data_IF_640475981944
#
_entry.id   IF_640475981944
#
_cell.length_a   1.000
_cell.length_b   1.000
_cell.length_c   1.000
_cell.angle_alpha   90.00
_cell.angle_beta   90.00
_cell.angle_gamma   90.00
#
_symmetry.space_group_name_H-M   'P 1'
#
loop_
_entity.id
_entity.type
_entity.pdbx_description
1 polymer ?
#
# COMPACT_ATOMS: atom_id res chain seq x y z
N UNK A 1 -3.21 -21.71 50.00
CA UNK A 1 -2.31 -21.92 49.69
C UNK A 1 -1.61 -20.49 48.74
N UNK A 2 -0.98 -19.69 49.07
CA UNK A 2 -1.16 -18.26 48.59
C UNK A 2 -0.99 -18.59 46.88
N UNK A 3 -1.93 -17.65 45.99
CA UNK A 3 -2.22 -18.20 44.50
C UNK A 3 -0.56 -17.45 43.76
N UNK A 4 0.00 -18.28 43.25
CA UNK A 4 1.42 -17.26 42.55
C UNK A 4 0.59 -16.03 42.14
N UNK A 5 1.06 -15.24 42.12
CA UNK A 5 0.42 -14.27 41.43
C UNK A 5 1.10 -13.88 40.07
N UNK A 6 1.42 -15.11 38.94
CA UNK A 6 1.72 -14.81 38.10
C UNK A 6 0.77 -15.39 36.57
N UNK A 7 1.05 -14.07 35.76
CA UNK A 7 0.60 -14.64 34.69
C UNK A 7 1.59 -14.45 33.36
N UNK A 8 1.67 -16.10 33.05
CA UNK A 8 2.53 -16.37 31.65
C UNK A 8 2.09 -16.33 30.02
N UNK A 9 2.56 -14.99 29.48
CA UNK A 9 2.28 -15.02 28.02
C UNK A 9 3.36 -15.83 27.46
N UNK A 10 3.01 -17.17 26.96
CA UNK A 10 3.66 -17.84 26.07
C UNK A 10 3.31 -18.51 24.81
N UNK A 11 3.34 -17.08 23.45
CA UNK A 11 2.47 -17.33 22.33
C UNK A 11 2.25 -15.70 21.98
N UNK A 12 1.58 -15.84 21.10
CA UNK A 12 0.57 -14.84 19.94
C UNK A 12 0.11 -13.99 20.96
N UNK A 13 0.30 -12.87 21.12
CA UNK A 13 -0.88 -11.72 21.43
C UNK A 13 -2.21 -11.43 20.14
N UNK A 14 -3.26 -12.87 20.12
CA UNK A 14 -4.06 -12.44 19.19
C UNK A 14 -5.45 -13.10 19.77
N UNK A 15 -6.91 -13.30 19.53
CA UNK A 15 -8.22 -13.35 19.86
C UNK A 15 -8.13 -14.67 19.67
N UNK A 16 -7.17 -16.20 19.11
CA UNK A 16 -7.39 -17.32 19.29
C UNK A 16 -6.12 -17.82 20.49
N UNK A 17 -5.34 -16.84 21.73
CA UNK A 17 -4.34 -17.10 22.08
C UNK A 17 -4.47 -16.14 23.11
N UNK A 18 -3.50 -15.13 23.30
CA UNK A 18 -3.78 -14.22 24.63
C UNK A 18 -4.39 -13.26 24.45
N UNK A 19 -5.41 -13.27 24.21
CA UNK A 19 -6.53 -12.46 23.68
C UNK A 19 -6.53 -10.88 25.04
N UNK A 20 -6.66 -10.02 25.26
CA UNK A 20 -7.37 -8.93 25.81
C UNK A 20 -8.57 -9.41 26.43
N UNK A 21 -9.27 -10.19 25.95
CA UNK A 21 -10.42 -10.89 27.15
C UNK A 21 -9.91 -11.87 28.06
N UNK A 22 -9.28 -12.61 27.42
CA UNK A 22 -8.53 -13.69 28.30
C UNK A 22 -7.28 -13.05 29.59
N UNK A 23 -6.29 -12.08 29.23
CA UNK A 23 -5.88 -11.47 29.81
C UNK A 23 -6.20 -10.74 31.16
N UNK A 24 -7.75 -9.88 30.46
CA UNK A 24 -8.50 -9.51 31.74
C UNK A 24 -9.03 -10.05 32.64
N UNK A 25 -9.59 -11.65 32.51
CA UNK A 25 -9.75 -12.78 32.68
C UNK A 25 -8.96 -13.05 34.04
N UNK A 26 -7.51 -13.33 33.58
CA UNK A 26 -6.55 -13.87 34.43
C UNK A 26 -6.21 -12.99 35.32
N UNK A 27 -6.29 -11.18 35.62
CA UNK A 27 -5.90 -10.69 35.93
C UNK A 27 -7.50 -10.01 37.07
N UNK A 28 -8.37 -10.39 37.01
CA UNK A 28 -9.93 -10.77 37.47
C UNK A 28 -9.25 -11.62 38.64
N UNK A 29 -9.13 -12.98 38.44
CA UNK A 29 -9.03 -13.78 39.08
C UNK A 29 -7.97 -14.02 40.10
N UNK A 30 -6.49 -12.60 39.73
CA UNK A 30 -5.95 -12.32 40.56
C UNK A 30 -6.13 -10.99 41.79
N UNK A 31 -6.80 -10.52 41.06
CA UNK A 31 -7.37 -9.60 41.79
C UNK A 31 -6.35 -8.53 42.02
N UNK A 32 -6.65 -7.06 43.21
CA UNK A 32 -5.61 -6.02 43.60
C UNK A 32 -4.33 -7.17 43.90
N UNK A 33 -3.29 -5.99 44.07
CA UNK A 33 -2.18 -6.51 44.73
C UNK A 33 -0.80 -6.82 43.71
N UNK A 34 0.68 -6.84 43.62
CA UNK A 34 1.32 -6.82 43.23
C UNK A 34 1.35 -8.27 42.25
N UNK A 35 1.21 -8.18 40.64
CA UNK A 35 1.28 -9.18 39.25
C UNK A 35 2.62 -8.98 38.92
N UNK A 36 3.15 -10.44 38.33
CA UNK A 36 4.10 -10.09 37.51
C UNK A 36 3.50 -11.16 36.33
N UNK A 37 3.56 -10.73 35.08
CA UNK A 37 3.49 -11.03 33.87
C UNK A 37 4.66 -11.72 32.81
N UNK A 38 5.14 -12.69 32.80
CA UNK A 38 6.25 -13.21 32.15
C UNK A 38 6.04 -13.54 30.71
N UNK A 39 6.61 -13.06 29.71
CA UNK A 39 6.31 -12.64 28.19
C UNK A 39 7.27 -13.58 27.78
N UNK A 40 7.38 -14.15 26.45
CA UNK A 40 7.76 -15.08 25.70
C UNK A 40 7.01 -14.94 24.42
N UNK A 41 7.20 -14.47 23.63
CA UNK A 41 6.01 -13.92 22.27
C UNK A 41 6.95 -13.02 21.03
N UNK A 42 6.25 -13.60 20.03
CA UNK A 42 6.83 -12.80 18.78
C UNK A 42 5.99 -11.73 18.25
N UNK A 43 4.92 -11.66 18.85
CA UNK A 43 4.25 -10.60 19.01
C UNK A 43 2.82 -11.07 18.78
N UNK A 44 1.92 -10.08 17.66
CA UNK A 44 0.78 -10.33 17.27
C UNK A 44 -0.30 -9.02 17.26
N UNK A 45 -1.70 -9.54 17.53
CA UNK A 45 -2.57 -8.28 16.91
C UNK A 45 -2.21 -6.83 17.97
N UNK A 46 -2.01 -5.88 17.24
CA UNK A 46 -2.04 -4.54 17.60
C UNK A 46 -2.98 -4.16 18.84
N UNK A 47 -4.34 -4.34 18.54
CA UNK A 47 -5.22 -4.06 19.30
C UNK A 47 -5.46 -4.58 20.61
N UNK A 48 -5.45 -6.00 20.59
CA UNK A 48 -4.84 -6.79 21.72
C UNK A 48 -3.99 -6.39 22.16
N UNK A 49 -2.98 -5.70 21.95
CA UNK A 49 -1.39 -5.49 22.86
C UNK A 49 -2.25 -4.21 23.40
N UNK A 50 -2.31 -3.21 22.62
CA UNK A 50 -2.82 -1.78 23.09
C UNK A 50 -4.42 -2.23 24.55
N UNK A 51 -4.79 -3.05 23.85
CA UNK A 51 -5.99 -3.01 25.34
C UNK A 51 -5.47 -3.63 26.74
N UNK A 52 -4.48 -4.79 26.24
CA UNK A 52 -3.30 -5.13 27.43
C UNK A 52 -2.70 -4.81 28.61
N UNK A 53 -2.43 -3.62 27.80
CA UNK A 53 -1.46 -2.33 27.81
C UNK A 53 -2.33 -1.51 28.98
N UNK A 54 -3.57 -1.40 28.22
CA UNK A 54 -4.33 -0.30 29.62
C UNK A 54 -4.56 -1.17 30.74
N UNK A 55 -4.82 -2.31 29.81
CA UNK A 55 -5.38 -3.31 31.78
C UNK A 55 -4.38 -3.17 32.66
N UNK A 56 -2.88 -3.19 32.34
CA UNK A 56 -1.58 -3.14 32.96
C UNK A 56 -1.64 -1.79 33.83
N UNK A 57 -1.90 -0.79 33.03
CA UNK A 57 -1.87 0.51 33.48
C UNK A 57 -2.80 0.60 34.35
N UNK A 58 -4.09 0.17 34.18
CA UNK A 58 -5.07 0.55 35.23
C UNK A 58 -5.19 -0.33 36.50
N UNK A 59 -4.54 -1.24 36.43
CA UNK A 59 -4.06 -2.32 37.72
C UNK A 59 -2.94 -1.69 38.41
N UNK A 60 -2.13 -0.85 37.66
CA UNK A 60 -1.08 0.10 38.39
C UNK A 60 -0.35 -0.69 39.24
N UNK A 61 0.05 -1.88 39.89
CA UNK A 61 0.66 -2.92 40.12
C UNK A 61 1.68 -3.84 39.53
N UNK A 62 2.04 -4.01 38.26
CA UNK A 62 2.08 -4.73 37.32
C UNK A 62 3.91 -4.95 36.91
N UNK A 63 4.29 -5.41 37.11
CA UNK A 63 5.45 -6.18 36.49
C UNK A 63 5.63 -7.01 35.33
N UNK A 64 6.57 -6.56 34.31
CA UNK A 64 6.27 -7.24 33.14
C UNK A 64 7.69 -7.62 32.71
N UNK A 65 8.27 -9.39 33.08
CA UNK A 65 9.04 -9.54 32.71
C UNK A 65 9.30 -10.25 31.07
N UNK A 66 10.22 -10.02 30.64
CA UNK A 66 10.74 -10.20 29.62
C UNK A 66 11.36 -11.70 29.42
N UNK A 67 11.28 -12.78 28.86
CA UNK A 67 12.02 -14.05 28.45
C UNK A 67 11.77 -14.39 27.24
N UNK A 68 13.09 -15.12 27.00
CA UNK A 68 13.49 -15.92 25.46
C UNK A 68 13.47 -14.30 24.94
N UNK A 69 12.21 -14.78 23.53
CA UNK A 69 12.37 -14.04 22.53
C UNK A 69 11.04 -13.28 22.65
N UNK A 70 11.07 -11.88 22.52
CA UNK A 70 10.22 -10.83 22.47
C UNK A 70 10.22 -10.04 21.43
N UNK A 71 9.27 -9.71 20.50
CA UNK A 71 8.99 -8.89 19.68
C UNK A 71 7.52 -8.60 19.79
N UNK A 72 7.43 -7.31 18.44
CA UNK A 72 6.19 -6.46 17.94
C UNK A 72 5.90 -6.09 19.55
N UNK A 73 4.19 -6.19 18.80
CA UNK A 73 2.84 -6.44 19.80
C UNK A 73 3.63 -6.27 21.54
N UNK A 74 4.77 -7.62 22.02
CA UNK A 74 4.76 -8.06 22.71
C UNK A 74 5.12 -7.16 24.07
N UNK A 75 5.84 -6.21 22.91
CA UNK A 75 6.84 -4.98 23.50
C UNK A 75 6.03 -4.19 23.97
N UNK A 76 5.00 -3.92 23.51
CA UNK A 76 3.86 -2.92 23.77
C UNK A 76 3.13 -2.95 24.88
N UNK A 77 2.75 -4.23 25.19
CA UNK A 77 1.95 -4.31 26.51
C UNK A 77 2.63 -3.48 27.70
N UNK A 78 4.04 -4.03 27.84
CA UNK A 78 5.56 -3.65 29.07
C UNK A 78 4.98 -2.18 29.39
N UNK A 79 5.10 -1.18 28.30
CA UNK A 79 5.02 0.25 28.09
C UNK A 79 3.31 0.63 29.66
N UNK A 80 2.32 -0.50 29.82
CA UNK A 80 1.50 -0.08 30.46
C UNK A 80 1.53 -0.61 31.87
N UNK A 81 3.07 -1.44 31.94
CA UNK A 81 3.35 -1.76 33.53
C UNK A 81 4.20 -0.60 34.63
N UNK A 82 4.06 -1.01 35.41
CA UNK A 82 4.26 0.09 36.53
C UNK A 82 6.06 -0.55 36.46
N UNK A 83 6.58 -1.75 35.89
CA UNK A 83 7.97 -1.56 35.80
C UNK A 83 8.05 -3.34 35.06
N UNK A 84 9.36 -2.58 34.12
CA UNK A 84 9.50 -3.89 32.73
C UNK A 84 11.01 -4.00 33.16
N UNK A 85 11.58 -5.80 33.18
CA UNK A 85 12.33 -6.24 33.49
C UNK A 85 12.81 -7.36 32.61
N UNK A 86 13.70 -7.84 31.86
CA UNK A 86 14.16 -8.54 30.84
C UNK A 86 15.12 -9.38 31.29
N UNK A 87 15.32 -10.52 31.26
CA UNK A 87 16.30 -11.93 31.56
C UNK A 87 17.36 -11.54 30.88
N UNK A 88 18.92 -11.75 31.44
CA UNK A 88 19.94 -11.43 30.27
C UNK A 88 19.87 -12.36 28.89
N UNK A 89 19.61 -13.23 29.33
CA UNK A 89 19.62 -14.08 27.71
C UNK A 89 18.46 -14.24 27.17
N UNK A 90 17.56 -12.96 26.92
CA UNK A 90 16.40 -12.92 26.69
C UNK A 90 16.73 -11.26 25.19
N UNK A 91 15.80 -11.76 23.87
CA UNK A 91 16.20 -10.69 23.33
C UNK A 91 14.41 -9.76 22.95
N UNK A 92 15.17 -8.71 22.35
CA UNK A 92 14.26 -7.59 22.14
C UNK A 92 13.78 -6.99 21.06
N UNK A 93 12.87 -6.98 20.23
CA UNK A 93 12.60 -6.38 18.81
C UNK A 93 11.32 -5.47 18.36
N UNK A 94 11.46 -4.90 18.34
CA UNK A 94 10.74 -3.32 17.70
C UNK A 94 10.47 -3.53 16.37
N UNK A 95 9.42 -3.02 15.60
CA UNK A 95 9.53 -2.96 14.18
C UNK A 95 8.25 -2.11 13.92
N UNK A 96 7.97 -2.17 12.16
CA UNK A 96 6.83 -1.11 11.52
C UNK A 96 5.66 -2.47 11.81
N UNK A 97 4.44 -1.76 12.16
CA UNK A 97 3.50 -2.56 11.91
C UNK A 97 3.44 -3.26 10.40
N UNK A 98 3.31 -4.58 10.81
CA UNK A 98 3.21 -5.22 9.40
C UNK A 98 1.63 -5.68 9.30
N UNK A 99 1.42 -5.54 7.83
CA UNK A 99 -0.15 -5.59 6.86
C UNK A 99 -0.44 -7.42 6.75
N UNK A 100 -0.87 -7.87 6.79
CA UNK A 100 -1.43 -9.07 5.79
C UNK A 100 -1.80 -8.72 4.83
N UNK A 101 -0.96 -8.92 3.48
CA UNK A 101 -1.50 -8.72 1.75
C UNK A 101 -1.63 -10.11 1.39
N UNK A 102 -3.05 -10.30 0.70
CA UNK A 102 -3.27 -11.80 0.21
C UNK A 102 -3.71 -11.33 -1.06
N UNK A 103 -3.09 -11.82 -2.24
CA UNK A 103 -3.12 -11.35 -3.72
C UNK A 103 -3.22 -12.86 -4.40
N UNK A 104 -4.10 -12.94 -4.22
CA UNK A 104 -4.11 -14.50 -5.46
C UNK A 104 -4.64 -14.80 -6.65
N UNK A 105 -4.21 -15.45 -7.45
CA UNK A 105 -5.10 -15.45 -8.74
C UNK A 105 -3.69 -14.99 -10.05
N UNK A 106 -4.91 -14.81 -11.08
CA UNK A 106 -4.98 -14.46 -12.97
C UNK A 106 -5.12 -13.20 -12.86
N UNK A 107 -4.60 -11.56 -12.66
CA UNK A 107 -5.40 -10.57 -12.99
C UNK A 107 -4.96 -10.09 -14.42
N UNK A 108 -5.99 -9.06 -15.10
CA UNK A 108 -5.98 -8.47 -15.78
C UNK A 108 -5.29 -6.71 -15.54
N UNK A 109 -4.91 -6.59 -16.76
CA UNK A 109 -4.59 -4.65 -16.02
C UNK A 109 -5.32 -3.83 -15.17
N UNK A 110 -6.54 -3.72 -15.47
CA UNK A 110 -7.61 -3.42 -14.52
C UNK A 110 -7.38 -3.40 -13.22
N UNK A 111 -7.30 -4.96 -12.74
CA UNK A 111 -7.51 -5.84 -11.83
C UNK A 111 -6.23 -5.45 -10.96
N UNK A 112 -5.17 -5.52 -11.91
CA UNK A 112 -3.83 -5.24 -11.18
C UNK A 112 -3.72 -3.75 -10.90
N UNK A 113 -4.40 -2.65 -11.26
CA UNK A 113 -4.07 -1.33 -11.49
C UNK A 113 -5.29 -1.11 -9.87
N UNK A 114 -6.19 -1.56 -9.35
CA UNK A 114 -7.14 -1.56 -8.60
C UNK A 114 -6.25 -2.50 -7.23
N UNK A 115 -5.55 -3.04 -7.27
CA UNK A 115 -4.69 -4.10 -6.48
C UNK A 115 -3.69 -3.29 -5.86
N UNK A 116 -2.87 -2.35 -6.72
CA UNK A 116 -1.89 -1.02 -6.85
C UNK A 116 -3.10 -0.06 -5.94
N UNK A 117 -3.40 0.02 -5.64
CA UNK A 117 -4.26 1.48 -4.88
C UNK A 117 -5.13 1.07 -3.83
N UNK A 118 -5.31 -0.10 -3.44
CA UNK A 118 -5.42 -0.81 -2.20
C UNK A 118 -4.26 -1.10 -1.52
N UNK A 119 -3.20 -1.39 -2.13
CA UNK A 119 -2.23 -1.17 -1.57
C UNK A 119 -1.59 0.11 -1.12
N UNK A 120 -1.86 0.40 -1.70
CA UNK A 120 -1.08 2.03 -1.32
C UNK A 120 -1.94 2.57 -0.13
N UNK A 121 -3.29 2.68 -0.42
CA UNK A 121 -4.17 3.05 1.00
C UNK A 121 -3.83 2.17 1.71
N UNK A 122 -4.25 0.86 1.97
CA UNK A 122 -3.10 0.11 3.12
C UNK A 122 -1.94 0.92 4.02
N UNK A 123 -1.09 0.85 3.19
CA UNK A 123 0.53 1.54 3.24
C UNK A 123 0.21 2.62 3.71
N UNK A 124 -0.89 3.83 3.22
CA UNK A 124 -1.06 4.84 4.04
C UNK A 124 -1.52 4.80 5.64
N UNK A 125 -2.64 3.79 5.44
CA UNK A 125 -2.84 3.51 7.14
C UNK A 125 -1.74 3.00 7.90
N UNK A 126 -0.92 2.13 7.50
CA UNK A 126 0.37 1.80 8.07
C UNK A 126 0.81 2.28 8.81
N UNK A 127 1.24 3.69 7.89
CA UNK A 127 1.89 4.64 8.37
C UNK A 127 1.30 5.20 8.90
N UNK A 128 0.22 5.43 9.56
CA UNK A 128 -0.50 6.56 10.51
C UNK A 128 -0.37 4.82 12.06
N UNK A 129 -0.69 3.91 11.60
CA UNK A 129 -0.20 3.33 12.87
C UNK A 129 1.36 3.12 13.39
N UNK A 130 2.30 3.30 12.60
CA UNK A 130 3.38 3.22 12.70
C UNK A 130 3.75 4.68 13.64
N UNK A 131 3.17 5.41 13.03
CA UNK A 131 3.38 7.11 13.67
C UNK A 131 2.80 7.03 15.24
N UNK A 132 1.67 6.48 15.23
CA UNK A 132 0.99 6.13 16.98
C UNK A 132 1.94 5.05 17.81
N UNK A 133 2.61 4.15 17.19
CA UNK A 133 3.06 3.25 17.85
C UNK A 133 4.02 3.84 18.45
N UNK A 134 5.09 4.49 17.48
CA UNK A 134 6.31 5.10 17.41
C UNK A 134 6.53 6.26 18.67
N UNK A 135 5.24 6.69 19.03
CA UNK A 135 4.65 8.22 19.77
C UNK A 135 4.69 7.06 21.08
N UNK A 136 3.61 6.17 20.63
CA UNK A 136 3.92 5.26 22.35
C UNK A 136 5.06 4.72 23.11
N UNK A 137 6.02 4.12 22.63
CA UNK A 137 7.50 4.04 22.85
C UNK A 137 8.49 5.69 23.17
N UNK A 138 7.85 6.74 22.72
CA UNK A 138 8.30 8.49 23.07
C UNK A 138 8.03 8.54 24.51
N UNK A 139 6.66 8.40 24.56
CA UNK A 139 5.92 8.64 25.49
C UNK A 139 5.92 7.73 27.18
N UNK A 140 6.30 6.38 26.96
CA UNK A 140 6.23 5.42 27.58
C UNK A 140 7.71 5.33 28.27
N UNK A 141 8.77 5.21 27.27
CA UNK A 141 9.92 4.85 27.52
C UNK A 141 11.44 6.37 27.52
N UNK A 142 10.37 7.46 27.06
CA UNK A 142 11.19 8.99 27.24
C UNK A 142 12.45 8.96 26.00
N UNK A 143 11.93 7.98 24.72
CA UNK A 143 13.29 7.93 23.75
C UNK A 143 13.11 9.34 22.78
N UNK A 144 13.60 9.01 22.10
CA UNK A 144 13.34 10.14 20.74
C UNK A 144 12.91 9.20 19.58
N UNK A 145 12.10 10.67 18.82
CA UNK A 145 10.85 9.90 17.63
C UNK A 145 12.09 9.14 16.31
N UNK A 146 12.76 9.94 16.32
CA UNK A 146 13.92 9.53 15.31
C UNK A 146 14.86 7.98 15.52
N UNK A 147 14.54 8.23 16.73
CA UNK A 147 15.69 6.59 17.54
C UNK A 147 14.71 5.56 16.94
N UNK A 148 13.30 5.84 17.73
CA UNK A 148 12.05 5.18 17.61
C UNK A 148 12.08 4.46 16.34
N UNK A 149 11.96 5.43 15.23
CA UNK A 149 11.59 5.01 13.53
C UNK A 149 12.43 4.47 13.08
N UNK A 150 13.90 4.83 13.66
CA UNK A 150 15.25 4.10 12.93
C UNK A 150 15.32 2.42 13.25
N UNK A 151 15.23 1.89 14.68
CA UNK A 151 14.97 0.90 15.25
C UNK A 151 13.93 0.31 14.76
N UNK A 152 12.88 0.80 14.77
CA UNK A 152 11.35 0.13 13.86
C UNK A 152 11.34 -0.13 12.39
N UNK A 153 12.57 0.89 11.49
CA UNK A 153 12.69 0.50 10.87
C UNK A 153 14.00 -0.70 10.18
N UNK A 154 14.89 -0.33 11.11
CA UNK A 154 15.63 -1.63 11.02
C UNK A 154 15.47 -2.90 11.23
N UNK A 155 14.17 -2.92 12.05
CA UNK A 155 13.74 -4.19 12.44
C UNK A 155 14.42 -5.26 12.92
N UNK A 156 15.46 -4.96 13.96
CA UNK A 156 16.75 -6.54 14.52
C UNK A 156 15.99 -6.64 15.87
N UNK A 157 16.89 -7.70 16.26
CA UNK A 157 16.89 -8.28 17.40
C UNK A 157 18.01 -7.35 18.50
N UNK A 158 17.65 -7.17 19.95
CA UNK A 158 18.55 -6.38 20.85
C UNK A 158 18.64 -7.30 22.12
N UNK A 159 19.39 -7.35 21.96
CA UNK A 159 20.37 -7.88 23.27
C UNK A 159 19.58 -6.93 24.84
N UNK A 160 19.34 -7.85 26.10
CA UNK A 160 18.96 -7.27 26.92
C UNK A 160 19.59 -5.95 27.14
N UNK A 161 20.86 -5.78 27.38
CA UNK A 161 21.85 -5.05 27.55
C UNK A 161 21.46 -3.48 26.95
N UNK A 162 21.56 -3.78 25.86
CA UNK A 162 21.14 -2.94 24.81
C UNK A 162 19.55 -2.23 24.94
N UNK A 163 18.52 -3.32 24.81
CA UNK A 163 17.23 -2.99 25.29
C UNK A 163 17.02 -1.86 26.56
N UNK A 164 17.96 -1.93 27.86
CA UNK A 164 18.03 -1.42 28.61
C UNK A 164 18.86 -0.05 28.85
N UNK A 165 19.74 -0.11 27.30
CA UNK A 165 20.61 1.22 27.87
C UNK A 165 19.66 2.56 26.48
N UNK A 166 18.94 1.52 25.61
CA UNK A 166 18.06 2.38 25.28
C UNK A 166 16.68 2.62 25.36
N UNK A 167 16.37 2.13 27.06
CA UNK A 167 15.72 2.92 27.64
C UNK A 167 14.24 1.74 27.19
N UNK A 168 14.73 1.18 26.52
CA UNK A 168 13.06 0.33 26.23
C UNK A 168 12.65 -0.82 27.35
N UNK A 169 13.56 -0.99 28.83
CA UNK A 169 13.20 -1.90 29.32
C UNK A 169 14.37 -1.06 30.68
N UNK A 170 13.52 -1.32 31.92
CA UNK A 170 13.85 -0.75 32.94
C UNK A 170 14.97 -1.22 33.72
N UNK A 171 14.90 -2.73 33.79
CA UNK A 171 16.40 -3.19 34.62
C UNK A 171 16.66 -5.03 34.34
N UNK A 172 17.62 -5.33 34.14
CA UNK A 172 18.41 -6.70 33.84
C UNK A 172 18.24 -7.43 34.83
N UNK A 173 17.67 -8.63 34.96
CA UNK A 173 18.26 -9.92 35.93
C UNK A 173 18.94 -11.16 35.31
N UNK A 174 19.92 -11.60 36.24
CA UNK A 174 20.34 -12.40 35.85
C UNK A 174 19.40 -13.81 35.07
N UNK A 175 20.70 -14.48 34.24
CA UNK A 175 19.53 -15.69 33.65
C UNK A 175 20.58 -17.04 34.01
N UNK A 176 19.95 -18.18 34.14
CA UNK A 176 20.87 -19.42 33.85
C UNK A 176 21.95 -19.38 32.87
N UNK A 177 21.04 -19.46 31.72
CA UNK A 177 22.21 -18.95 30.97
C UNK A 177 22.86 -18.05 30.40
N UNK A 178 24.04 -17.53 29.86
CA UNK A 178 24.36 -16.24 29.80
C UNK A 178 24.19 -15.59 28.58
N UNK A 179 23.74 -16.84 27.46
CA UNK A 179 23.58 -16.19 26.40
C UNK A 179 22.32 -16.86 25.63
N UNK A 180 21.62 -15.87 24.83
CA UNK A 180 20.33 -16.44 24.19
C UNK A 180 20.24 -18.44 23.55
N UNK A 181 19.71 -18.93 23.79
CA UNK A 181 19.89 -20.31 22.70
C UNK A 181 18.66 -19.90 21.85
N UNK A 182 18.68 -20.14 20.47
CA UNK A 182 17.79 -20.16 18.98
C UNK A 182 17.62 -21.52 18.72
N UNK A 183 16.82 -22.37 18.82
CA UNK A 183 16.29 -23.20 18.02
C UNK A 183 15.98 -23.48 16.79
N UNK A 184 15.97 -24.24 15.87
CA UNK A 184 15.75 -24.25 14.80
C UNK A 184 13.81 -24.24 14.54
N UNK A 185 13.43 -24.43 15.24
CA UNK A 185 12.15 -24.11 15.64
C UNK A 185 12.06 -22.45 15.79
N UNK A 186 12.61 -22.10 17.01
CA UNK A 186 12.55 -20.50 16.81
C UNK A 186 12.97 -19.82 14.95
N UNK A 187 13.73 -20.16 14.78
CA UNK A 187 14.21 -20.00 13.56
C UNK A 187 12.87 -19.60 12.45
N UNK A 188 12.36 -21.17 12.05
CA UNK A 188 11.03 -21.86 11.66
C UNK A 188 9.91 -20.42 11.80
N UNK A 189 9.87 -20.58 13.05
CA UNK A 189 8.75 -19.28 13.30
C UNK A 189 9.04 -17.44 13.38
N UNK A 190 10.44 -17.47 13.77
CA UNK A 190 10.41 -16.20 13.17
C UNK A 190 9.89 -15.71 11.29
N UNK A 191 11.12 -16.93 10.75
CA UNK A 191 10.99 -16.92 8.93
C UNK A 191 9.29 -16.74 8.37
N UNK A 192 8.55 -17.67 9.33
CA UNK A 192 6.87 -17.49 9.59
C UNK A 192 5.88 -16.37 9.64
N UNK A 193 6.76 -15.55 10.51
CA UNK A 193 5.94 -14.50 11.00
C UNK A 193 7.05 -12.81 10.04
N UNK A 194 7.69 -13.08 9.42
CA UNK A 194 8.42 -12.11 8.66
C UNK A 194 9.75 -11.22 9.52
N UNK A 195 9.89 -12.16 10.51
CA UNK A 195 10.88 -11.53 11.65
C UNK A 195 12.47 -11.85 11.07
N UNK A 196 13.45 -10.70 11.49
CA UNK A 196 14.65 -11.17 10.85
C UNK A 196 15.52 -12.27 12.31
N UNK A 197 16.55 -12.78 11.49
CA UNK A 197 17.11 -14.09 12.49
C UNK A 197 18.17 -12.85 13.15
N UNK A 198 18.30 -13.12 14.39
CA UNK A 198 19.48 -12.86 15.48
C UNK A 198 20.93 -13.26 14.56
N UNK A 199 21.87 -12.46 14.33
CA UNK A 199 23.16 -12.93 14.23
C UNK A 199 24.13 -12.85 15.32
N UNK A 200 24.51 -13.35 15.80
CA UNK A 200 25.29 -13.94 16.88
C UNK A 200 26.88 -13.87 16.66
N UNK A 201 27.36 -13.16 15.78
CA UNK A 201 28.81 -13.08 15.71
C UNK A 201 29.89 -12.85 16.36
N UNK A 202 30.52 -13.54 17.36
CA UNK A 202 31.17 -13.62 18.87
C UNK A 202 32.33 -12.77 18.30
N UNK A 203 32.52 -11.63 17.76
CA UNK A 203 33.49 -10.65 18.10
C UNK A 203 33.02 -9.87 19.07
N UNK A 204 33.86 -9.44 19.98
CA UNK A 204 33.33 -8.81 20.91
C UNK A 204 33.55 -7.07 20.71
N UNK A 205 32.32 -6.85 20.24
CA UNK A 205 31.79 -5.15 19.90
C UNK A 205 32.01 -4.62 21.56
N UNK A 206 33.02 -4.18 21.72
CA UNK A 206 33.64 -3.14 22.79
C UNK A 206 33.16 -2.03 22.05
N UNK A 207 31.66 -1.63 21.23
CA UNK A 207 31.62 -0.74 20.25
C UNK A 207 30.22 -0.44 20.23
N UNK A 208 29.50 -0.76 21.25
CA UNK A 208 28.37 0.14 21.83
C UNK A 208 28.16 1.29 22.63
N UNK A 209 28.67 0.23 23.72
CA UNK A 209 28.93 1.27 25.51
C UNK A 209 29.56 2.14 25.21
N UNK A 210 31.13 2.40 24.47
CA UNK A 210 32.26 3.08 24.41
C UNK A 210 31.57 4.22 23.12
N UNK A 211 30.54 4.25 22.60
CA UNK A 211 30.20 4.98 21.15
C UNK A 211 29.16 5.96 22.57
N UNK A 212 28.30 5.15 23.43
CA UNK A 212 27.72 5.91 24.12
C UNK A 212 28.28 7.21 25.25
N UNK A 213 29.36 6.52 25.97
CA UNK A 213 30.34 7.53 26.74
C UNK A 213 31.01 8.73 25.91
N UNK A 214 31.47 7.99 24.61
CA UNK A 214 32.05 8.87 23.61
C UNK A 214 31.18 9.97 23.06
N UNK A 215 30.17 9.63 23.28
CA UNK A 215 28.57 10.76 22.99
C UNK A 215 28.16 11.62 23.73
N UNK A 216 28.95 11.53 24.82
CA UNK A 216 28.87 12.47 25.80
C UNK A 216 29.68 13.57 26.04
N UNK A 217 31.32 12.88 25.60
CA UNK A 217 32.91 13.64 25.90
C UNK A 217 32.69 14.31 24.99
N UNK A 218 31.90 14.11 23.69
CA UNK A 218 32.19 14.50 22.42
C UNK A 218 31.11 16.25 21.96
N UNK A 219 30.24 16.16 22.97
CA UNK A 219 29.73 17.85 23.18
C UNK A 219 30.41 18.63 23.80
N UNK A 220 31.68 18.49 24.27
CA UNK A 220 32.79 19.43 25.41
C UNK A 220 33.82 19.96 24.38
N UNK A 221 33.99 19.02 23.13
CA UNK A 221 35.08 18.88 22.36
C UNK A 221 34.60 19.44 21.23
N UNK A 222 33.40 19.56 20.86
CA UNK A 222 32.97 19.88 19.43
C UNK A 222 32.67 21.86 19.35
N UNK A 223 33.47 22.19 20.22
CA UNK A 223 33.46 23.84 20.28
C UNK A 223 35.02 24.09 19.82
N UNK A 224 35.83 23.41 19.18
CA UNK A 224 37.19 23.94 18.52
C UNK A 224 37.07 23.30 16.79
N UNK A 225 37.84 24.11 16.03
CA UNK A 225 37.44 23.40 14.74
C UNK A 225 38.49 22.59 13.62
N UNK A 226 38.05 21.83 12.58
CA UNK A 226 38.86 21.23 11.66
C UNK A 226 38.00 20.55 10.63
N UNK A 227 37.75 20.79 8.80
CA UNK A 227 36.51 20.59 7.91
C UNK A 227 37.08 18.77 7.78
N UNK A 228 35.91 18.74 7.45
CA UNK A 228 35.78 17.19 6.61
C UNK A 228 34.74 17.45 5.71
N UNK A 229 34.71 16.81 4.74
CA UNK A 229 34.04 16.55 3.84
C UNK A 229 33.20 15.81 3.78
N UNK A 230 31.78 15.79 3.45
CA UNK A 230 30.75 14.71 3.94
C UNK A 230 29.88 14.42 2.50
N UNK A 231 29.69 12.79 2.16
CA UNK A 231 29.23 12.63 1.19
C UNK A 231 27.66 12.56 1.12
N UNK A 232 26.85 13.88 0.74
CA UNK A 232 25.76 14.17 0.51
C UNK A 232 24.89 12.96 -0.13
N UNK A 233 23.55 12.34 0.52
CA UNK A 233 22.88 11.31 0.33
C UNK A 233 21.32 11.77 -0.04
N UNK A 234 20.87 13.41 0.26
CA UNK A 234 20.08 13.90 0.30
C UNK A 234 19.11 14.31 -1.20
N UNK A 235 19.96 14.08 -2.07
CA UNK A 235 19.22 14.57 -3.36
C UNK A 235 19.44 13.22 -4.32
N UNK A 236 18.82 12.00 -3.62
CA UNK A 236 18.15 10.80 -3.97
C UNK A 236 18.03 10.94 -5.49
N UNK A 237 17.42 12.06 -6.39
CA UNK A 237 17.03 12.09 -7.80
C UNK A 237 18.75 12.65 -8.70
N UNK A 238 18.85 13.40 -8.13
CA UNK A 238 20.20 13.72 -9.00
C UNK A 238 21.18 12.99 -8.54
N UNK A 239 21.41 12.36 -7.76
CA UNK A 239 22.48 10.80 -6.95
C UNK A 239 22.06 10.23 -8.05
N UNK A 240 20.63 10.13 -8.06
CA UNK A 240 20.47 8.51 -9.43
C UNK A 240 20.87 9.14 -10.65
N UNK A 241 20.31 10.50 -10.77
CA UNK A 241 20.66 10.85 -12.65
C UNK A 241 22.61 10.62 -12.93
N UNK A 242 23.28 11.26 -11.71
CA UNK A 242 24.94 11.21 -12.00
C UNK A 242 24.76 9.71 -11.79
N UNK A 243 24.43 8.80 -11.12
CA UNK A 243 24.44 6.87 -10.94
C UNK A 243 26.11 7.13 -9.94
N UNK A 244 25.49 8.01 -9.30
CA UNK A 244 26.36 7.94 -7.90
C UNK A 244 26.15 8.19 -6.33
N UNK A 245 26.83 7.18 -5.14
CA UNK A 245 26.24 7.32 -3.98
C UNK A 245 25.10 8.64 -3.25
N UNK A 246 26.28 9.90 -3.55
CA UNK A 246 26.12 11.03 -2.71
C UNK A 246 26.85 12.17 -3.58
N UNK A 247 27.01 13.04 -3.77
CA UNK A 247 26.90 14.22 -3.69
C UNK A 247 28.19 14.80 -3.11
N UNK A 248 29.46 14.70 -3.22
CA UNK A 248 30.82 15.79 -2.30
C UNK A 248 30.26 16.97 -2.09
N UNK A 249 30.09 17.45 -0.51
CA UNK A 249 30.15 18.58 -0.32
C UNK A 249 30.80 18.69 0.98
N UNK A 250 31.64 20.14 0.71
CA UNK A 250 32.66 20.51 1.50
C UNK A 250 32.47 22.25 2.44
N UNK A 251 31.94 22.14 4.10
CA UNK A 251 31.30 23.21 4.54
C UNK A 251 29.66 23.21 4.43
N UNK A 252 28.99 22.17 3.48
CA UNK A 252 27.49 22.11 3.37
C UNK A 252 27.59 23.29 2.05
N UNK A 253 28.46 23.20 1.21
CA UNK A 253 28.48 23.62 -0.35
C UNK A 253 29.08 22.25 -0.86
N UNK A 254 28.09 22.07 -2.13
CA UNK A 254 28.38 21.12 -3.01
C UNK A 254 28.78 21.44 -4.46
N UNK A 255 29.81 20.93 -5.02
CA UNK A 255 30.54 21.08 -6.60
C UNK A 255 30.43 20.03 -6.92
N UNK A 256 29.57 20.43 -8.47
CA UNK A 256 29.54 19.60 -9.87
C UNK A 256 30.62 19.76 -10.60
N UNK A 257 30.92 18.86 -10.94
CA UNK A 257 32.03 18.48 -11.93
C UNK A 257 30.46 19.61 -13.76
N UNK A 258 31.75 19.56 -14.46
CA UNK A 258 31.23 20.23 -15.61
C UNK A 258 30.39 18.75 -16.60
N UNK A 259 31.25 17.80 -16.51
CA UNK A 259 30.43 16.39 -17.02
C UNK A 259 29.25 16.20 -16.33
N UNK A 260 29.25 16.63 -14.81
CA UNK A 260 27.78 15.99 -14.32
C UNK A 260 26.68 17.13 -14.51
N UNK A 261 26.93 18.01 -14.29
CA UNK A 261 26.55 19.53 -15.13
C UNK A 261 25.53 18.82 -16.24
N UNK A 262 26.48 18.10 -17.58
CA UNK A 262 26.33 18.05 -18.56
C UNK A 262 24.73 16.87 -18.84
N UNK A 263 25.39 16.14 -17.85
CA UNK A 263 24.46 14.80 -17.61
C UNK A 263 22.83 15.21 -17.23
N UNK A 264 23.25 16.12 -16.13
CA UNK A 264 21.64 16.63 -15.46
C UNK A 264 20.99 17.47 -16.39
N UNK A 265 21.91 18.08 -17.23
CA UNK A 265 21.27 19.61 -18.41
C UNK A 265 20.69 18.44 -19.67
N UNK A 266 21.63 17.13 -19.96
CA UNK A 266 20.57 16.43 -21.17
C UNK A 266 19.47 15.93 -20.59
N UNK A 267 19.60 15.05 -19.21
CA UNK A 267 17.90 14.80 -18.85
C UNK A 267 16.85 15.86 -18.79
N UNK A 268 17.32 16.57 -18.23
CA UNK A 268 16.00 17.95 -17.94
C UNK A 268 15.63 18.45 -19.59
N UNK A 269 16.66 18.30 -20.37
CA UNK A 269 16.16 18.15 -22.16
C UNK A 269 15.48 17.62 -22.43
N UNK A 270 15.54 16.32 -22.04
CA UNK A 270 14.99 14.94 -22.45
C UNK A 270 13.09 14.56 -21.85
N UNK A 271 13.10 15.14 -20.48
CA UNK A 271 12.13 15.22 -19.62
C UNK A 271 11.16 16.27 -20.27
N UNK A 272 11.81 17.89 -20.30
CA UNK A 272 11.30 18.83 -21.33
C UNK A 272 10.84 18.64 -22.63
N UNK A 273 10.99 17.71 -23.32
CA UNK A 273 10.77 16.88 -24.71
C UNK A 273 9.32 16.10 -24.04
N UNK A 274 10.12 15.26 -23.36
CA UNK A 274 8.27 14.37 -22.85
C UNK A 274 7.18 15.44 -22.48
N UNK A 275 7.45 15.77 -21.63
CA UNK A 275 6.43 16.46 -21.24
C UNK A 275 5.11 17.61 -22.26
N UNK A 276 6.01 18.36 -23.27
CA UNK A 276 5.83 19.02 -24.57
C UNK A 276 4.98 17.96 -25.32
N UNK A 277 5.53 16.66 -25.34
CA UNK A 277 5.12 15.40 -26.11
C UNK A 277 3.56 15.37 -25.41
N UNK A 278 3.59 15.10 -24.54
CA UNK A 278 2.83 14.05 -23.78
C UNK A 278 1.55 15.30 -23.58
N UNK A 279 1.74 16.75 -23.32
CA UNK A 279 0.77 18.09 -23.93
C UNK A 279 0.16 18.09 -24.86
N UNK A 280 1.00 17.68 -26.15
CA UNK A 280 0.44 17.87 -27.08
C UNK A 280 -0.56 16.67 -27.75
N UNK A 281 -0.30 15.17 -27.04
CA UNK A 281 -0.91 14.52 -27.25
C UNK A 281 -2.31 14.59 -26.17
N UNK A 282 -2.26 14.87 -25.49
CA UNK A 282 -3.33 15.48 -24.31
C UNK A 282 -4.34 16.36 -25.17
N UNK A 283 -3.69 17.62 -25.87
CA UNK A 283 -4.49 18.76 -26.66
C UNK A 283 -5.16 17.75 -27.98
N UNK A 284 -4.46 16.75 -28.63
CA UNK A 284 -4.76 15.96 -29.43
C UNK A 284 -6.32 15.39 -28.98
N UNK A 285 -6.18 14.62 -28.02
CA UNK A 285 -7.06 13.87 -27.76
C UNK A 285 -8.56 14.33 -27.15
N UNK A 286 -8.25 15.99 -26.52
CA UNK A 286 -9.21 16.97 -26.30
C UNK A 286 -10.11 17.50 -27.39
N UNK A 287 -9.56 17.76 -28.63
CA UNK A 287 -9.79 18.20 -30.00
C UNK A 287 -10.82 17.05 -30.60
N UNK A 288 -10.42 15.74 -30.11
CA UNK A 288 -10.83 14.89 -30.78
C UNK A 288 -11.88 14.36 -29.95
N UNK A 289 -11.99 14.54 -28.85
CA UNK A 289 -13.48 14.03 -27.91
C UNK A 289 -14.26 15.48 -28.21
N UNK A 290 -14.29 16.55 -28.12
CA UNK A 290 -14.81 17.81 -28.99
C UNK A 290 -15.86 17.71 -30.35
N UNK A 291 -14.67 17.36 -30.91
CA UNK A 291 -15.42 16.88 -32.54
C UNK A 291 -16.23 15.19 -32.33
N UNK A 292 -15.96 14.74 -31.65
CA UNK A 292 -16.82 13.64 -31.72
C UNK A 292 -18.13 13.86 -30.41
N UNK A 293 -18.30 15.00 -29.68
CA UNK A 293 -19.35 15.08 -29.03
C UNK A 293 -20.56 16.39 -30.07
N UNK A 294 -19.26 17.08 -30.78
CA UNK A 294 -20.20 17.54 -32.11
C UNK A 294 -20.89 16.91 -33.19
N UNK A 295 -20.27 15.74 -33.66
CA UNK A 295 -20.85 14.42 -34.32
C UNK A 295 -21.82 13.87 -33.88
N UNK A 296 -21.83 13.55 -32.50
CA UNK A 296 -23.05 13.02 -32.03
C UNK A 296 -24.28 13.62 -31.43
N UNK A 297 -23.93 15.46 -31.64
CA UNK A 297 -25.03 16.41 -31.28
C UNK A 297 -25.31 16.52 -32.61
N UNK A 298 -25.15 16.57 -33.71
CA UNK A 298 -25.50 16.73 -34.75
C UNK A 298 -26.10 15.41 -35.23
N UNK A 299 -25.33 14.38 -35.21
CA UNK A 299 -26.29 13.13 -35.59
C UNK A 299 -28.18 12.85 -34.79
N UNK A 300 -28.27 13.56 -33.22
CA UNK A 300 -29.18 13.60 -32.59
C UNK A 300 -30.28 14.65 -33.10
N UNK A 301 -30.00 15.53 -33.41
CA UNK A 301 -30.37 17.23 -33.88
C UNK A 301 -31.28 16.52 -35.30
N UNK A 302 -30.30 15.36 -36.41
CA UNK A 302 -30.88 14.94 -37.83
C UNK A 302 -32.18 13.79 -37.07
N UNK A 303 -31.97 13.13 -36.38
CA UNK A 303 -32.84 12.42 -36.09
C UNK A 303 -33.91 12.36 -35.43
N UNK A 304 -33.75 13.65 -34.26
CA UNK A 304 -34.75 14.21 -33.92
C UNK A 304 -36.00 14.84 -35.21
N UNK A 305 -34.82 15.62 -36.13
CA UNK A 305 -35.91 16.29 -37.17
C UNK A 305 -36.46 14.91 -38.23
N UNK A 306 -36.59 14.00 -37.87
CA UNK A 306 -37.44 12.92 -38.69
C UNK A 306 -38.87 13.01 -38.72
N UNK A 307 -39.07 12.99 -36.98
CA UNK A 307 -40.80 13.49 -36.86
C UNK A 307 -40.48 13.85 -35.14
N UNK A 308 -41.71 14.56 -35.10
CA UNK A 308 -42.26 14.60 -33.61
C UNK A 308 -41.75 13.51 -32.45
N UNK A 309 -42.66 12.91 -33.07
CA UNK A 309 -42.81 11.55 -31.80
C UNK A 309 -41.39 11.01 -31.74
N UNK A 310 -40.19 10.75 -32.76
CA UNK A 310 -38.92 10.38 -32.63
C UNK A 310 -38.48 11.20 -31.63
N UNK A 311 -38.42 12.81 -31.92
CA UNK A 311 -37.80 13.68 -30.91
C UNK A 311 -38.52 13.58 -29.62
N UNK A 312 -39.72 13.41 -29.25
CA UNK A 312 -40.42 13.30 -28.38
C UNK A 312 -39.56 12.13 -26.87
N UNK A 313 -38.84 11.01 -27.64
CA UNK A 313 -38.60 10.01 -27.04
C UNK A 313 -36.83 10.05 -27.07
N UNK A 314 -36.73 9.92 -25.47
CA UNK A 314 -35.23 9.99 -24.60
C UNK A 314 -34.41 9.11 -25.03
N UNK A 315 -34.56 7.95 -25.26
CA UNK A 315 -33.39 7.01 -25.06
C UNK A 315 -33.45 6.58 -26.92
N UNK A 316 -31.84 5.88 -27.45
CA UNK A 316 -31.66 5.86 -28.57
C UNK A 316 -32.33 4.81 -28.87
N UNK A 317 -33.01 3.41 -28.04
CA UNK A 317 -33.68 2.47 -28.39
C UNK A 317 -35.04 2.89 -28.46
N UNK A 318 -35.61 3.70 -28.04
CA UNK A 318 -36.94 4.55 -27.88
C UNK A 318 -37.10 5.48 -29.19
N UNK A 319 -36.33 6.04 -29.63
CA UNK A 319 -35.86 6.80 -31.00
C UNK A 319 -36.26 5.76 -32.09
N UNK A 320 -35.07 4.49 -32.47
CA UNK A 320 -34.94 4.08 -33.05
C UNK A 320 -36.25 2.89 -33.24
N UNK A 321 -37.35 2.92 -31.92
CA UNK A 321 -38.74 2.04 -32.52
C UNK A 321 -39.19 2.97 -33.20
N UNK A 322 -39.75 4.72 -32.44
CA UNK A 322 -40.16 5.59 -33.34
C UNK A 322 -40.39 5.18 -34.41
N UNK A 323 -38.75 5.16 -35.29
CA UNK A 323 -38.75 5.53 -36.54
C UNK A 323 -39.17 4.31 -37.26
N UNK A 324 -39.26 2.69 -36.49
CA UNK A 324 -39.38 1.99 -37.31
C UNK A 324 -40.87 1.83 -37.38
N UNK A 325 -41.71 2.31 -36.35
CA UNK A 325 -43.39 2.70 -36.54
C UNK A 325 -43.67 3.44 -37.66
N UNK A 326 -43.23 4.75 -37.91
CA UNK A 326 -43.30 5.28 -38.67
C UNK A 326 -43.21 4.87 -40.38
N UNK A 327 -41.86 3.97 -40.37
CA UNK A 327 -42.04 3.34 -41.49
C UNK A 327 -42.78 2.24 -41.98
N UNK A 328 -43.52 1.64 -40.65
CA UNK A 328 -44.34 0.02 -40.69
C UNK A 328 -45.36 1.42 -41.09
N UNK A 329 -45.62 2.55 -41.44
CA UNK A 329 -47.41 3.15 -40.98
C UNK A 329 -47.23 3.71 -43.02
N UNK A 330 -46.24 3.76 -43.93
CA UNK A 330 -46.12 4.53 -45.21
C UNK A 330 -47.07 3.30 -46.26
N UNK A 331 -47.89 3.68 -46.68
CA UNK A 331 -48.71 2.45 -47.67
C UNK A 331 -47.71 2.28 -48.86
N UNK A 332 -47.04 1.20 -49.24
CA UNK A 332 -46.77 0.77 -50.45
C UNK A 332 -47.27 1.11 -51.42
N UNK A 333 -46.11 2.19 -52.46
CA UNK A 333 -46.10 2.75 -53.95
C UNK A 333 -46.66 1.54 -54.31
N UNK A 334 -47.58 1.50 -54.77
CA UNK A 334 -47.79 0.36 -56.09
C UNK A 334 -47.21 1.17 -57.08
N UNK A 335 -46.45 0.60 -58.12
CA UNK A 335 -45.80 1.07 -59.45
C UNK A 335 -47.33 1.41 -60.32
N UNK A 336 -47.23 2.48 -61.14
CA UNK A 336 -48.18 3.25 -62.01
C UNK A 336 -48.22 2.06 -63.02
N UNK A 337 -49.34 1.53 -63.43
CA UNK A 337 -49.56 0.65 -64.49
C UNK A 337 -50.10 1.49 -65.37
N UNK A 338 -49.24 1.11 -66.49
CA UNK A 338 -48.90 1.52 -67.90
C UNK A 338 -50.98 1.96 -68.27
N UNK A 339 -51.05 3.06 -68.91
CA UNK A 339 -52.22 3.53 -69.78
C UNK A 339 -52.85 2.68 -70.48
N UNK A 340 -53.88 1.87 -70.27
CA UNK A 340 -54.26 1.13 -71.21
C UNK A 340 -55.75 0.86 -71.16
N UNK A 341 -56.87 0.67 -72.01
CA UNK A 341 -58.52 0.84 -71.93
C UNK A 341 -58.43 -0.93 -72.00
N UNK A 342 -59.26 -0.92 -70.80
CA UNK A 342 -60.77 -1.54 -70.50
C UNK A 342 -59.93 -3.39 -70.46
N UNK A 343 -60.35 -3.73 -69.07
CA UNK A 343 -60.85 -5.28 -69.41
C UNK A 343 -61.23 -6.01 -67.72
N UNK A 344 -61.73 -6.76 -67.93
CA UNK A 344 -62.56 -7.23 -66.26
C UNK A 344 -61.52 -7.81 -65.19
N UNK A 345 -61.87 -7.81 -64.11
CA UNK A 345 -61.61 -8.84 -63.05
C UNK A 345 -61.79 -9.84 -63.30
N UNK A 346 -59.93 -10.84 -62.89
CA UNK A 346 -59.80 -11.48 -62.88
C UNK A 346 -58.58 -11.81 -61.46
N UNK A 347 -57.82 -12.76 -61.03
CA UNK A 347 -57.47 -12.79 -60.01
C UNK A 347 -56.13 -12.82 -60.30
N UNK A 348 -55.28 -12.45 -59.43
CA UNK A 348 -53.70 -11.86 -59.50
C UNK A 348 -53.05 -13.40 -59.51
N UNK A 349 -52.63 -14.46 -60.46
CA UNK A 349 -51.55 -15.31 -60.77
C UNK A 349 -50.16 -14.42 -60.35
N UNK A 350 -49.41 -14.86 -59.46
CA UNK A 350 -47.24 -14.50 -59.17
C UNK A 350 -46.92 -15.11 -59.99
N UNK A 351 -46.48 -14.15 -61.06
CA UNK A 351 -45.67 -14.98 -62.27
C UNK A 351 -44.47 -13.43 -62.37
N UNK A 352 -43.71 -13.56 -61.70
CA UNK A 352 -42.43 -12.36 -62.19
C UNK A 352 -41.13 -13.79 -62.16
N UNK A 353 -40.73 -13.73 -63.28
CA UNK A 353 -39.20 -14.11 -63.52
C UNK A 353 -38.17 -13.62 -63.45
N UNK A 354 -37.63 -13.61 -62.09
CA UNK A 354 -36.04 -12.63 -61.75
C UNK A 354 -35.31 -13.38 -62.55
N UNK A 355 -35.43 -14.35 -63.41
CA UNK A 355 -33.65 -14.59 -64.19
C UNK A 355 -33.80 -13.42 -65.06
N UNK A 356 -34.82 -12.79 -65.58
CA UNK A 356 -34.75 -11.74 -66.86
C UNK A 356 -34.86 -10.70 -65.98
N UNK A 357 -35.13 -9.91 -64.87
CA UNK A 357 -34.75 -8.86 -64.27
C UNK A 357 -33.23 -8.43 -63.73
N UNK A 358 -33.20 -9.96 -63.57
CA UNK A 358 -31.45 -9.89 -63.13
C UNK A 358 -30.52 -9.48 -64.14
N UNK A 359 -31.04 -9.69 -65.32
CA UNK A 359 -29.86 -10.10 -67.00
C UNK A 359 -29.80 -8.50 -67.49
N UNK A 360 -30.83 -7.69 -66.69
CA UNK A 360 -30.96 -5.91 -67.59
C UNK A 360 -29.68 -5.24 -67.30
N UNK A 361 -29.32 -4.70 -68.45
CA UNK A 361 -28.40 -4.32 -68.80
C UNK A 361 -27.51 -3.44 -67.33
N UNK A 362 -28.35 -2.47 -66.66
CA UNK A 362 -28.52 -1.58 -65.70
C UNK A 362 -27.85 -2.60 -64.26
N UNK A 363 -29.09 -3.79 -63.64
CA UNK A 363 -28.45 -4.69 -62.76
C UNK A 363 -26.93 -5.10 -63.29
N UNK A 364 -26.66 -5.57 -64.06
CA UNK A 364 -25.47 -5.92 -64.57
C UNK A 364 -24.06 -4.76 -64.06
N UNK A 365 -24.77 -3.72 -64.42
CA UNK A 365 -23.36 -2.57 -64.07
C UNK A 365 -23.05 -2.11 -62.44
N UNK A 366 -24.14 -2.26 -61.85
CA UNK A 366 -24.59 -2.17 -60.43
C UNK A 366 -23.45 -3.48 -59.65
N UNK A 367 -23.26 -4.70 -60.43
CA UNK A 367 -22.22 -6.18 -60.18
C UNK A 367 -21.28 -5.56 -60.06
N UNK A 368 -20.67 -4.61 -60.79
CA UNK A 368 -19.24 -3.88 -61.48
C UNK A 368 -18.57 -3.56 -60.62
N UNK A 369 -19.37 -2.95 -59.48
CA UNK A 369 -18.63 -2.06 -58.23
C UNK A 369 -18.39 -2.70 -56.90
N UNK A 370 -19.06 -4.42 -57.22
CA UNK A 370 -18.51 -4.86 -56.03
C UNK A 370 -17.50 -5.87 -56.44
N UNK A 371 -15.93 -5.61 -56.62
CA UNK A 371 -15.54 -6.55 -56.61
C UNK A 371 -14.24 -6.14 -55.95
#
# INVERSE_FOLDING_TARGET
MAKDRVIEITGYIEKYAFSMGYIKYLMKELGEGPITVKVTSYGGDVNHALKIKDLFASHGDVTVEYVGLNASAATLIGHGAKKTIIHEDSLYLIHKPMVWVDTWGSMNEDELTQAITDLQAQKKDAETFTLVLAQDYVNSRGMDIKTVMSLMKESRWLSAEEAVKLGLVDEIIPSINKKPVISNQAIAIMNANGLPIPEFNGKPKNDLLTKISNGVDRIIDNFLPKNKSEMNKTFLCINKILNVEGIESTDGKFSLSLEQITVINAKLTEMETAVTNADTARQTAEIAQVAAENSLNELAAAIDAINPTVKAAQKASDKAAAINAILASRPGVKAEAPQGESGKSGELKNEADFNIIDNLPHNREADTFIV
#
